data_IF_120221378864
#
_entry.id   IF_120221378864
#
_cell.length_a   1.000
_cell.length_b   1.000
_cell.length_c   1.000
_cell.angle_alpha   90.00
_cell.angle_beta   90.00
_cell.angle_gamma   90.00
#
_symmetry.space_group_name_H-M   'P 1'
#
loop_
_entity.id
_entity.type
_entity.pdbx_description
1 polymer ?
#
# COMPACT_ATOMS: atom_id res chain seq x y z
N UNK A 1 -35.73 -46.54 11.28
CA UNK A 1 -34.86 -46.62 11.78
C UNK A 1 -33.03 -46.31 11.29
N UNK A 2 -32.42 -47.04 10.37
CA UNK A 2 -31.63 -47.61 9.92
C UNK A 2 -31.33 -46.29 8.86
N UNK A 3 -32.62 -46.07 7.84
CA UNK A 3 -32.07 -44.90 6.56
C UNK A 3 -32.19 -43.73 7.04
N UNK A 4 -33.21 -43.17 8.40
CA UNK A 4 -33.34 -42.23 9.21
C UNK A 4 -31.90 -41.65 9.44
N UNK A 5 -30.79 -42.87 10.21
CA UNK A 5 -29.78 -42.44 11.00
C UNK A 5 -28.55 -42.06 9.28
N UNK A 6 -28.97 -42.95 8.19
CA UNK A 6 -27.77 -42.26 7.17
C UNK A 6 -28.35 -41.39 6.44
N UNK A 7 -29.52 -41.25 6.60
CA UNK A 7 -29.70 -39.55 5.80
C UNK A 7 -28.84 -38.24 6.96
N UNK A 8 -29.35 -38.53 7.98
CA UNK A 8 -28.81 -37.52 9.11
C UNK A 8 -27.29 -37.82 8.84
N UNK A 9 -26.56 -38.86 8.83
CA UNK A 9 -25.21 -38.45 8.44
C UNK A 9 -24.96 -37.72 7.09
N UNK A 10 -25.11 -37.77 6.35
CA UNK A 10 -25.64 -37.81 4.72
C UNK A 10 -25.27 -35.71 4.74
N UNK A 11 -26.23 -35.79 5.38
CA UNK A 11 -26.51 -33.94 5.73
C UNK A 11 -25.47 -33.62 6.67
N UNK A 12 -24.93 -34.14 7.87
CA UNK A 12 -23.82 -33.43 8.80
C UNK A 12 -22.83 -33.52 7.86
N UNK A 13 -22.52 -34.31 6.81
CA UNK A 13 -21.13 -33.87 5.92
C UNK A 13 -21.35 -33.18 4.77
N UNK A 14 -22.16 -33.20 4.05
CA UNK A 14 -22.94 -31.47 2.84
C UNK A 14 -22.49 -30.70 4.09
N UNK A 15 -23.27 -30.31 5.32
CA UNK A 15 -23.11 -29.62 5.90
C UNK A 15 -21.40 -28.85 6.31
N UNK A 16 -20.53 -30.14 6.68
CA UNK A 16 -19.35 -29.67 6.99
C UNK A 16 -18.44 -29.45 5.52
N UNK A 17 -18.68 -30.13 4.84
CA UNK A 17 -17.95 -30.04 3.68
C UNK A 17 -18.27 -28.31 2.92
N UNK A 18 -19.52 -28.05 3.22
CA UNK A 18 -20.09 -26.48 3.14
C UNK A 18 -19.18 -25.22 3.70
N UNK A 19 -19.05 -25.86 5.04
CA UNK A 19 -18.26 -24.87 5.94
C UNK A 19 -17.17 -24.93 5.63
N UNK A 20 -16.21 -25.97 5.18
CA UNK A 20 -15.06 -26.48 4.86
C UNK A 20 -14.55 -25.18 3.47
N UNK A 21 -15.44 -25.21 2.63
CA UNK A 21 -15.32 -24.56 1.25
C UNK A 21 -15.59 -23.15 1.55
N UNK A 22 -16.48 -22.66 2.46
CA UNK A 22 -16.14 -21.41 2.71
C UNK A 22 -15.30 -20.67 3.72
N UNK A 23 -14.61 -21.56 4.68
CA UNK A 23 -13.55 -21.38 5.16
C UNK A 23 -12.44 -21.73 4.16
N UNK A 24 -12.06 -22.16 3.65
CA UNK A 24 -11.02 -21.64 1.90
C UNK A 24 -11.11 -20.60 1.54
N UNK A 25 -12.06 -20.41 1.07
CA UNK A 25 -12.52 -18.96 0.36
C UNK A 25 -12.36 -17.40 1.06
N UNK A 26 -12.87 -17.76 2.31
CA UNK A 26 -12.37 -16.52 3.47
C UNK A 26 -10.82 -16.59 3.76
N UNK A 27 -9.97 -17.75 3.92
CA UNK A 27 -8.79 -17.50 4.11
C UNK A 27 -7.89 -17.15 2.46
N UNK A 28 -8.42 -17.77 1.28
CA UNK A 28 -7.72 -16.45 0.23
C UNK A 28 -7.79 -15.44 0.18
N UNK A 29 -8.61 -14.59 0.67
CA UNK A 29 -8.75 -13.52 0.38
C UNK A 29 -7.44 -12.44 1.20
N UNK A 30 -7.09 -13.34 1.90
CA UNK A 30 -6.06 -12.71 2.84
C UNK A 30 -5.15 -13.09 2.21
N UNK A 31 -4.88 -13.86 1.67
CA UNK A 31 -3.27 -13.66 0.64
C UNK A 31 -2.83 -12.83 0.17
N UNK A 32 -3.42 -11.56 -0.33
CA UNK A 32 -2.41 -10.46 -0.94
C UNK A 32 -1.92 -9.85 0.01
N UNK A 33 -0.96 -9.91 -0.13
CA UNK A 33 0.46 -9.09 1.08
C UNK A 33 1.67 -8.49 0.02
N UNK A 34 1.40 -7.23 0.95
CA UNK A 34 2.37 -6.19 1.11
C UNK A 34 3.67 -6.38 1.62
N UNK A 35 5.03 -6.47 0.74
CA UNK A 35 6.00 -6.26 1.33
C UNK A 35 7.00 -5.69 1.54
N UNK A 36 6.40 -4.21 2.85
CA UNK A 36 7.28 -3.80 2.80
C UNK A 36 8.73 -3.19 3.70
N UNK A 37 9.25 -4.77 3.91
CA UNK A 37 10.60 -4.47 4.14
C UNK A 37 11.27 -4.68 2.42
N UNK A 38 10.54 -5.36 1.74
CA UNK A 38 11.21 -5.40 0.39
C UNK A 38 11.03 -3.72 -0.89
N UNK A 39 10.49 -2.58 -0.23
CA UNK A 39 10.34 -1.74 -0.71
C UNK A 39 11.91 -1.26 -1.46
N UNK A 40 11.58 -0.44 -2.64
CA UNK A 40 12.67 0.39 -2.91
C UNK A 40 13.42 1.19 -2.21
N UNK A 41 14.70 1.39 -2.41
CA UNK A 41 15.36 2.75 -1.91
C UNK A 41 14.63 4.24 -2.45
N UNK A 42 14.22 5.11 -2.21
CA UNK A 42 14.09 6.52 -2.93
C UNK A 42 14.72 6.72 -4.26
N UNK A 43 14.18 7.07 -4.79
CA UNK A 43 14.67 7.14 -6.12
C UNK A 43 14.06 8.82 -6.54
N UNK A 44 15.17 9.72 -6.85
CA UNK A 44 14.86 11.14 -7.68
C UNK A 44 13.97 11.27 -9.22
N UNK A 45 12.54 11.63 -8.48
CA UNK A 45 12.17 11.67 -9.90
C UNK A 45 12.16 12.81 -10.77
N UNK A 46 12.33 14.04 -10.16
CA UNK A 46 12.46 15.24 -10.61
C UNK A 46 12.64 16.39 -9.44
N UNK A 47 13.72 17.02 -9.67
CA UNK A 47 14.16 18.35 -8.92
C UNK A 47 14.61 19.65 -9.56
N UNK A 48 13.54 20.44 -8.69
CA UNK A 48 13.64 22.30 -8.82
C UNK A 48 13.83 22.92 -8.09
N UNK A 49 14.45 23.98 -7.66
CA UNK A 49 14.40 25.15 -7.04
C UNK A 49 13.30 24.49 -5.65
N UNK A 50 11.92 24.99 -6.61
CA UNK A 50 10.88 24.94 -5.60
C UNK A 50 10.49 23.84 -5.07
N UNK A 51 10.71 22.42 -5.97
CA UNK A 51 9.89 21.16 -5.95
C UNK A 51 11.04 20.51 -5.97
N UNK A 52 10.66 19.26 -4.91
CA UNK A 52 12.03 17.91 -5.51
C UNK A 52 10.90 16.87 -5.47
N UNK A 53 10.80 16.13 -6.36
CA UNK A 53 9.59 14.88 -5.99
C UNK A 53 10.86 13.52 -5.99
N UNK A 54 10.27 12.31 -5.90
CA UNK A 54 11.33 11.27 -5.33
C UNK A 54 10.04 9.79 -5.06
N UNK A 55 10.19 8.86 -5.34
CA UNK A 55 9.30 7.74 -5.41
C UNK A 55 9.97 6.86 -4.66
N UNK A 56 9.20 5.76 -4.14
CA UNK A 56 9.58 4.34 -3.29
C UNK A 56 7.97 3.72 -4.34
N UNK A 57 8.44 1.98 -4.43
CA UNK A 57 8.03 1.71 -5.12
C UNK A 57 7.54 -0.05 -3.56
N UNK A 58 6.83 0.06 -3.54
CA UNK A 58 6.39 -0.89 -2.61
C UNK A 58 5.40 -2.46 -2.95
N UNK A 59 6.24 -3.45 -3.17
CA UNK A 59 5.80 -4.51 -3.66
C UNK A 59 4.80 -5.31 -3.17
N UNK A 60 3.50 -5.93 -3.71
CA UNK A 60 2.46 -7.29 -3.21
C UNK A 60 2.45 -8.07 -3.97
N UNK A 61 1.99 -9.14 -3.61
CA UNK A 61 1.72 -10.63 -4.13
C UNK A 61 0.36 -10.44 -3.77
N UNK A 62 -0.83 -11.32 -4.70
CA UNK A 62 -1.48 -11.97 -4.92
C UNK A 62 -1.93 -13.09 -4.73
N UNK A 63 -1.41 -14.22 -3.79
CA UNK A 63 -1.22 -15.52 -3.60
C UNK A 63 -2.09 -16.54 -3.38
N UNK A 64 -3.50 -15.41 -3.81
CA UNK A 64 -4.75 -16.16 -3.79
C UNK A 64 -5.03 -17.00 -5.12
N UNK A 65 -5.94 -17.55 -4.88
CA UNK A 65 -6.77 -18.08 -6.21
C UNK A 65 -7.73 -17.21 -6.89
N UNK A 66 -8.13 -16.28 -6.07
CA UNK A 66 -9.14 -15.14 -6.52
C UNK A 66 -8.63 -14.44 -7.24
N UNK A 67 -9.15 -13.54 -7.66
CA UNK A 67 -8.89 -12.13 -7.90
C UNK A 67 -9.04 -11.73 -6.65
N UNK A 68 -8.34 -10.20 -6.68
CA UNK A 68 -8.60 -9.21 -6.18
C UNK A 68 -8.94 -7.75 -6.55
N UNK A 69 -9.44 -6.80 -6.12
CA UNK A 69 -9.67 -5.09 -6.32
C UNK A 69 -8.60 -4.50 -5.46
N UNK A 70 -8.00 -3.69 -5.96
CA UNK A 70 -7.89 -2.50 -5.45
C UNK A 70 -8.51 -1.27 -5.45
N UNK A 71 -9.83 -0.91 -4.73
CA UNK A 71 -10.59 0.30 -4.62
C UNK A 71 -9.88 1.76 -4.45
N UNK A 72 -9.10 1.51 -3.45
CA UNK A 72 -8.63 3.02 -3.44
C UNK A 72 -7.43 2.77 -2.50
N UNK A 73 -6.10 3.47 -2.40
CA UNK A 73 -5.40 3.45 -1.93
C UNK A 73 -4.53 4.91 -1.72
N UNK A 74 -4.03 5.14 -0.61
CA UNK A 74 -3.42 6.44 -0.51
C UNK A 74 -2.33 6.53 0.83
N UNK A 75 -1.55 7.88 0.99
CA UNK A 75 -0.61 7.55 1.55
C UNK A 75 -0.84 8.86 3.17
N UNK A 76 -0.54 8.62 4.61
CA UNK A 76 -0.68 9.58 5.40
C UNK A 76 0.71 9.88 6.18
N UNK A 77 1.29 11.14 5.99
CA UNK A 77 3.03 11.21 6.39
C UNK A 77 2.65 11.42 7.64
N UNK A 78 3.69 11.01 8.18
CA UNK A 78 3.57 11.46 9.78
C UNK A 78 4.76 12.41 9.75
N UNK A 79 5.11 13.78 9.38
CA UNK A 79 5.98 14.77 9.99
C UNK A 79 5.00 15.93 10.65
N UNK A 80 4.58 16.06 11.97
CA UNK A 80 4.56 16.87 12.79
C UNK A 80 4.97 17.78 12.51
N UNK A 81 4.59 19.16 12.53
CA UNK A 81 5.10 20.79 12.74
C UNK A 81 5.92 21.04 13.72
N UNK A 82 6.04 20.39 14.83
CA UNK A 82 6.95 20.35 16.20
C UNK A 82 7.95 19.72 15.62
N UNK A 83 8.33 18.77 14.92
CA UNK A 83 9.41 17.96 14.73
C UNK A 83 10.26 18.48 13.82
N UNK A 84 9.45 18.87 12.51
CA UNK A 84 10.12 19.75 11.45
C UNK A 84 8.94 20.55 10.62
N UNK A 85 9.37 21.82 10.35
CA UNK A 85 8.02 22.73 9.65
C UNK A 85 8.76 23.12 8.50
N UNK A 86 10.11 22.90 8.34
CA UNK A 86 11.39 23.64 7.28
C UNK A 86 10.43 23.19 5.75
N UNK A 87 9.65 22.21 5.93
CA UNK A 87 8.90 21.43 4.59
C UNK A 87 7.51 20.71 4.57
N UNK A 88 7.23 21.33 3.48
CA UNK A 88 5.42 20.59 3.12
C UNK A 88 5.95 19.38 2.43
N UNK A 89 5.55 18.40 3.07
CA UNK A 89 5.84 17.16 2.48
C UNK A 89 4.50 16.77 2.02
N UNK A 90 4.01 16.16 0.30
CA UNK A 90 2.52 15.26 0.17
C UNK A 90 3.07 14.06 -0.33
N UNK A 91 2.36 13.20 -0.56
CA UNK A 91 2.46 12.19 -1.33
C UNK A 91 1.00 11.44 -2.25
N UNK A 92 1.12 11.07 -3.10
CA UNK A 92 0.09 10.03 -3.99
C UNK A 92 0.98 8.81 -4.21
N UNK A 93 -0.21 7.84 -4.44
CA UNK A 93 0.11 6.86 -4.68
C UNK A 93 -1.04 6.31 -5.97
N UNK A 94 -0.09 5.74 -6.78
CA UNK A 94 -0.17 5.27 -7.87
C UNK A 94 -0.16 3.95 -7.87
N UNK A 95 -0.84 2.74 -9.42
CA UNK A 95 -0.51 1.20 -9.54
C UNK A 95 0.51 1.97 -10.99
N UNK A 96 1.69 1.20 -11.39
CA UNK A 96 2.62 1.58 -12.64
C UNK A 96 1.41 1.40 -13.47
N UNK A 97 1.32 0.68 -14.31
CA UNK A 97 -0.19 0.14 -15.29
C UNK A 97 -0.80 1.42 -15.24
N UNK A 98 -1.67 2.50 -14.58
CA UNK A 98 -2.76 3.24 -14.63
C UNK A 98 -1.67 4.33 -13.32
N UNK A 99 -0.86 5.06 -14.31
CA UNK A 99 -0.21 6.69 -13.29
C UNK A 99 -1.47 7.95 -13.21
N UNK A 100 -1.40 8.29 -12.68
CA UNK A 100 -2.95 9.38 -11.98
C UNK A 100 -1.45 11.05 -11.38
N UNK A 101 -2.53 11.94 -11.56
CA UNK A 101 -1.58 13.06 -11.35
C UNK A 101 -2.21 13.79 -10.03
N UNK A 102 -3.63 13.23 -10.31
CA UNK A 102 -4.90 14.38 -9.86
C UNK A 102 -4.92 13.46 -7.92
N UNK A 103 -3.73 13.41 -7.41
CA UNK A 103 -4.26 12.51 -6.05
C UNK A 103 -5.11 11.08 -6.07
N UNK A 104 -5.90 10.95 -7.21
CA UNK A 104 -6.42 9.56 -7.07
C UNK A 104 -6.24 8.91 -7.19
N UNK A 105 -6.27 7.61 -6.63
CA UNK A 105 -5.60 5.91 -7.42
C UNK A 105 -7.35 5.67 -7.96
N UNK A 106 -6.67 5.13 -9.11
CA UNK A 106 -7.48 4.35 -10.51
C UNK A 106 -7.80 2.51 -9.74
N UNK A 107 -8.77 2.31 -9.57
CA UNK A 107 -9.06 1.19 -8.97
C UNK A 107 -8.77 0.17 -9.92
N UNK A 108 -8.48 -0.98 -9.09
CA UNK A 108 -7.41 -2.15 -9.96
C UNK A 108 -7.99 -3.45 -9.54
N UNK A 109 -8.48 -4.55 -10.71
CA UNK A 109 -8.26 -5.87 -10.41
C UNK A 109 -6.63 -6.03 -10.35
N UNK A 110 -6.75 -7.16 -9.67
CA UNK A 110 -5.18 -8.20 -9.07
C UNK A 110 -5.78 -9.56 -9.40
N UNK A 111 -4.88 -9.68 -10.70
CA UNK A 111 -4.94 -11.14 -11.16
C UNK A 111 -5.10 -12.37 -10.35
N UNK A 112 -4.88 -13.51 -9.85
CA UNK A 112 -4.31 -14.39 -9.05
C UNK A 112 -3.02 -14.45 -9.11
N UNK A 113 -2.04 -14.97 -8.61
CA UNK A 113 -0.61 -15.28 -8.83
C UNK A 113 0.28 -13.10 -9.42
N UNK A 114 -0.29 -12.65 -9.54
CA UNK A 114 0.02 -11.39 -9.42
C UNK A 114 1.29 -10.30 -8.53
N UNK A 115 2.59 -10.35 -9.33
CA UNK A 115 3.23 -9.85 -8.00
C UNK A 115 3.51 -8.60 -8.87
N UNK A 116 3.35 -7.55 -8.23
CA UNK A 116 3.78 -5.81 -8.94
C UNK A 116 3.78 -5.46 -7.84
N UNK A 117 3.76 -4.59 -7.73
CA UNK A 117 4.21 -3.04 -7.03
C UNK A 117 3.40 -1.64 -6.77
N UNK A 118 2.71 -1.09 -5.44
CA UNK A 118 2.49 0.16 -5.44
C UNK A 118 3.71 1.72 -5.47
N UNK A 119 3.29 2.37 -6.57
CA UNK A 119 4.46 3.23 -6.39
C UNK A 119 3.44 4.50 -5.69
N UNK A 120 5.06 5.28 -4.70
CA UNK A 120 4.24 6.10 -3.44
C UNK A 120 5.38 6.88 -4.19
N UNK A 121 4.62 8.03 -4.74
CA UNK A 121 5.65 9.45 -4.95
C UNK A 121 5.73 10.62 -4.33
N UNK A 122 6.10 10.66 -3.37
CA UNK A 122 6.28 12.27 -2.47
C UNK A 122 6.65 13.55 -3.43
N UNK A 123 6.48 14.49 -3.09
CA UNK A 123 6.62 15.93 -3.48
C UNK A 123 6.95 16.50 -1.88
N UNK A 124 8.13 17.37 -2.12
CA UNK A 124 8.98 18.35 -0.87
C UNK A 124 8.82 19.65 -1.64
N UNK A 125 8.01 20.57 -0.96
CA UNK A 125 8.10 21.66 -1.11
C UNK A 125 8.89 22.84 0.45
N UNK A 126 9.20 23.77 0.08
CA UNK A 126 9.97 24.89 1.23
C UNK A 126 9.28 25.61 1.62
N UNK A 127 8.98 25.49 3.22
CA UNK A 127 8.23 26.14 3.81
C UNK A 127 9.07 27.16 5.10
N UNK A 128 8.50 27.92 5.62
CA UNK A 128 8.79 28.20 6.82
C UNK A 128 10.34 28.71 7.44
N UNK A 129 11.09 29.58 5.94
CA UNK A 129 12.20 30.66 5.84
C UNK A 129 13.06 29.77 5.13
N UNK A 130 12.76 28.42 4.94
CA UNK A 130 13.82 27.39 3.76
C UNK A 130 13.44 28.17 2.59
N UNK A 131 14.46 28.38 1.41
CA UNK A 131 14.33 29.01 0.48
C UNK A 131 14.15 28.07 -1.49
N UNK A 132 14.72 26.99 -0.91
CA UNK A 132 15.03 26.03 -1.80
C UNK A 132 14.46 24.50 -1.10
N UNK A 133 13.55 23.85 -1.86
CA UNK A 133 13.36 22.42 -1.73
C UNK A 133 14.68 21.97 -1.26
N UNK A 134 15.68 21.49 -1.91
CA UNK A 134 16.84 21.14 -1.09
C UNK A 134 17.27 21.22 -0.12
N UNK A 135 17.13 22.81 0.67
CA UNK A 135 17.44 22.92 1.64
C UNK A 135 15.78 22.39 2.84
N UNK A 136 15.01 22.16 2.26
CA UNK A 136 14.12 21.93 2.49
C UNK A 136 14.00 20.20 3.34
N UNK A 137 14.46 19.71 2.08
CA UNK A 137 14.81 18.22 2.48
C UNK A 137 15.57 18.15 3.05
N UNK A 138 16.96 18.29 2.97
CA UNK A 138 18.15 18.06 4.10
C UNK A 138 17.59 18.09 5.26
N UNK A 139 16.55 18.94 5.64
CA UNK A 139 16.36 18.98 7.23
C UNK A 139 15.31 18.46 7.52
N UNK A 140 14.56 17.48 6.80
CA UNK A 140 14.00 16.45 6.96
C UNK A 140 14.47 15.40 7.86
N UNK A 141 13.65 14.93 8.91
CA UNK A 141 14.65 13.85 10.23
C UNK A 141 13.98 12.98 9.01
N UNK A 142 14.28 11.53 10.05
CA UNK A 142 13.53 10.03 9.54
C UNK A 142 12.11 10.51 9.70
N UNK A 143 11.59 10.35 8.86
CA UNK A 143 9.61 10.17 8.64
C UNK A 143 9.21 8.80 8.26
N UNK A 144 8.08 8.77 9.18
CA UNK A 144 6.96 7.73 8.71
C UNK A 144 6.03 8.31 8.18
N UNK A 145 5.70 7.20 7.31
CA UNK A 145 4.23 7.13 6.32
C UNK A 145 3.72 5.53 6.63
N UNK A 146 1.86 5.69 6.30
CA UNK A 146 1.40 4.85 6.26
C UNK A 146 0.77 4.59 4.80
N UNK A 147 0.78 3.67 4.05
CA UNK A 147 0.38 3.20 3.31
C UNK A 147 -1.36 2.87 3.48
N UNK A 148 -2.11 3.25 2.86
CA UNK A 148 -3.49 2.61 3.06
C UNK A 148 -4.00 2.14 1.73
N UNK A 149 -4.65 0.92 2.07
CA UNK A 149 -5.01 0.12 0.83
C UNK A 149 -6.29 -0.24 1.24
N UNK A 150 -7.64 0.21 0.37
CA UNK A 150 -8.83 -0.69 0.59
C UNK A 150 -8.89 -1.65 -0.57
N UNK A 151 -9.02 -2.37 -0.11
CA UNK A 151 -8.94 -3.56 -1.18
C UNK A 151 -10.59 -4.74 -0.74
N UNK A 152 -10.94 -5.12 -1.73
CA UNK A 152 -12.27 -6.39 -1.62
C UNK A 152 -11.76 -7.57 -2.13
N UNK A 153 -11.80 -8.44 -1.90
CA UNK A 153 -11.58 -9.96 -2.03
C UNK A 153 -13.32 -10.59 -2.72
N UNK A 154 -13.34 -11.83 -2.97
CA UNK A 154 -14.56 -11.95 -3.04
C UNK A 154 -15.42 -11.82 -1.92
N UNK A 155 -15.55 -12.42 -0.71
CA UNK A 155 -16.32 -12.22 0.11
C UNK A 155 -16.61 -11.28 1.20
N UNK A 156 -15.21 -10.35 0.88
CA UNK A 156 -14.74 -9.39 2.35
C UNK A 156 -14.05 -8.03 1.65
N UNK A 157 -14.58 -6.50 2.29
CA UNK A 157 -13.75 -6.18 2.05
C UNK A 157 -12.46 -5.49 3.16
N UNK A 158 -11.10 -5.37 2.86
CA UNK A 158 -10.39 -4.84 3.67
C UNK A 158 -9.22 -4.02 3.61
N UNK A 159 -9.00 -3.28 4.74
CA UNK A 159 -8.11 -2.22 4.59
C UNK A 159 -6.46 -2.53 5.33
N UNK A 160 -5.75 -2.54 4.39
CA UNK A 160 -4.42 -2.55 4.78
C UNK A 160 -3.76 -1.41 5.33
N UNK A 161 -2.85 -1.50 6.34
CA UNK A 161 -1.86 -0.46 6.34
C UNK A 161 -0.46 -0.92 7.07
N UNK A 162 0.27 -0.12 5.88
CA UNK A 162 1.43 -0.87 6.21
C UNK A 162 2.35 0.70 6.91
N UNK A 163 2.80 0.79 7.71
CA UNK A 163 3.67 1.57 8.15
C UNK A 163 5.55 1.37 7.51
N UNK A 164 5.93 2.78 6.87
CA UNK A 164 7.30 2.58 6.70
C UNK A 164 8.13 3.64 6.50
N UNK A 165 9.39 3.09 7.41
CA UNK A 165 10.13 4.33 7.70
C UNK A 165 11.22 5.00 5.86
N UNK A 166 10.92 6.19 6.49
CA UNK A 166 12.04 7.13 5.32
C UNK A 166 12.84 7.69 6.00
N UNK A 167 14.56 6.87 5.85
CA UNK A 167 15.60 7.38 6.57
C UNK A 167 16.13 9.08 6.39
N UNK A 168 16.43 9.87 6.80
CA UNK A 168 17.17 10.75 7.21
C UNK A 168 18.40 10.66 5.99
N UNK A 169 19.09 9.66 5.87
CA UNK A 169 20.10 8.99 5.14
C UNK A 169 19.92 8.87 3.72
N UNK A 170 18.73 7.97 3.35
CA UNK A 170 17.97 7.84 2.39
C UNK A 170 17.52 9.06 1.47
N UNK A 171 17.10 9.80 2.28
CA UNK A 171 16.74 11.14 1.69
C UNK A 171 17.43 12.16 1.18
N UNK A 172 18.41 12.11 2.08
CA UNK A 172 20.01 12.86 1.48
C UNK A 172 20.74 12.58 0.01
N UNK A 173 20.48 11.36 0.15
CA UNK A 173 21.27 10.26 -0.57
C UNK A 173 20.55 10.91 -1.90
N UNK A 174 19.65 11.63 -2.27
CA UNK A 174 18.59 12.12 -3.51
C UNK A 174 18.98 13.18 -3.92
N UNK A 175 19.67 13.77 -3.33
CA UNK A 175 20.51 14.80 -3.62
C UNK A 175 21.99 14.71 -3.93
N UNK A 176 22.53 13.07 -3.88
CA UNK A 176 24.13 13.35 -4.02
C UNK A 176 23.89 12.70 -6.00
#
# INVERSE_FOLDING_TARGET
>A
MIVLGIILVLIVLVILFTLQLISKHASADKLLVFYKEKRTQAKLVSKSEDKIEFSVDVPYDNKSRDEGIFLDAFVRIYLPDEQYNGALMRARVNHPAAPRTDDYFEARLVPPGEKDHLTVTFEVTPRNGKKTAEEALLGIPDVEFALYVERRGRMELFHNKENILLTREELQKLLK
#
